data_IF_340123371132
#
_entry.id   IF_340123371132
#
_cell.length_a   1.000
_cell.length_b   1.000
_cell.length_c   1.000
_cell.angle_alpha   90.00
_cell.angle_beta   90.00
_cell.angle_gamma   90.00
#
_symmetry.space_group_name_H-M   'P 1'
#
loop_
_entity.id
_entity.type
_entity.pdbx_description
1 polymer ?
#
# COMPACT_ATOMS: atom_id res chain seq x y z
N UNK A 1 -14.92 15.62 42.26
CA UNK A 1 -16.26 13.93 41.93
C UNK A 1 -16.42 13.88 40.48
N UNK A 2 -15.45 12.76 40.61
CA UNK A 2 -15.35 12.12 38.70
C UNK A 2 -16.33 11.39 38.21
N UNK A 3 -16.87 12.46 36.84
CA UNK A 3 -18.17 11.96 36.36
C UNK A 3 -17.60 11.51 35.09
N UNK A 4 -17.47 9.90 35.07
CA UNK A 4 -17.16 8.77 34.19
C UNK A 4 -18.38 8.92 32.87
N UNK A 5 -18.65 9.72 31.79
CA UNK A 5 -19.30 9.57 30.75
C UNK A 5 -18.93 8.04 30.23
N UNK A 6 -19.30 6.78 30.50
CA UNK A 6 -19.54 5.84 29.73
C UNK A 6 -20.21 5.92 28.47
N UNK A 7 -19.55 5.78 27.70
CA UNK A 7 -19.95 6.21 26.48
C UNK A 7 -20.58 4.52 25.77
N UNK A 8 -22.11 4.74 25.77
CA UNK A 8 -22.44 3.38 25.20
C UNK A 8 -22.68 3.37 24.42
N UNK A 9 -22.25 1.94 23.46
CA UNK A 9 -21.89 1.20 22.10
C UNK A 9 -23.25 0.81 22.20
N UNK A 10 -24.44 1.35 20.95
CA UNK A 10 -25.17 0.93 20.73
C UNK A 10 -24.96 -0.54 19.75
N UNK A 11 -25.76 -1.29 20.54
CA UNK A 11 -25.28 -2.75 20.32
C UNK A 11 -26.69 -3.13 19.29
N UNK A 12 -26.52 -2.74 17.78
CA UNK A 12 -27.70 -3.21 16.92
C UNK A 12 -27.65 -4.53 16.37
N UNK A 13 -28.03 -5.97 17.03
CA UNK A 13 -28.68 -6.32 16.22
C UNK A 13 -28.42 -7.23 14.93
N UNK A 14 -27.06 -7.87 14.97
CA UNK A 14 -26.38 -8.11 14.14
C UNK A 14 -25.07 -7.99 13.97
N UNK A 15 -23.72 -8.16 14.48
CA UNK A 15 -22.42 -8.17 14.50
C UNK A 15 -22.56 -8.44 12.75
N UNK A 16 -22.42 -7.80 11.64
CA UNK A 16 -21.93 -7.89 10.62
C UNK A 16 -21.01 -9.03 10.55
N UNK A 17 -20.92 -10.35 10.22
CA UNK A 17 -19.56 -11.16 10.51
C UNK A 17 -18.70 -10.42 9.44
N UNK A 18 -17.79 -10.42 9.90
CA UNK A 18 -16.14 -10.20 8.92
C UNK A 18 -15.86 -10.96 7.77
N UNK A 19 -16.52 -12.16 6.88
CA UNK A 19 -16.45 -13.22 6.49
C UNK A 19 -15.09 -12.68 5.32
N UNK A 20 -14.76 -11.32 5.04
CA UNK A 20 -13.48 -11.20 4.08
C UNK A 20 -12.10 -11.67 5.02
N UNK A 21 -12.12 -10.86 6.24
CA UNK A 21 -11.27 -10.91 7.34
C UNK A 21 -10.98 -12.22 7.74
N UNK A 22 -12.18 -12.90 7.63
CA UNK A 22 -11.57 -14.20 7.90
C UNK A 22 -11.42 -15.62 7.21
N UNK A 23 -11.11 -15.16 6.02
CA UNK A 23 -10.51 -15.87 4.85
C UNK A 23 -9.18 -16.42 5.62
N UNK A 24 -8.61 -17.71 5.04
CA UNK A 24 -7.70 -18.49 5.29
C UNK A 24 -6.20 -17.00 4.33
N UNK A 25 -5.44 -16.78 5.08
CA UNK A 25 -3.95 -16.39 4.72
C UNK A 25 -3.62 -16.62 3.22
N UNK A 26 -3.75 -17.90 2.50
CA UNK A 26 -3.49 -18.03 1.36
C UNK A 26 -4.86 -17.13 0.09
N UNK A 27 -5.75 -17.60 0.96
CA UNK A 27 -7.09 -16.52 -0.38
C UNK A 27 -6.90 -15.28 -0.27
N UNK A 28 -6.58 -14.51 1.00
CA UNK A 28 -5.95 -13.31 1.14
C UNK A 28 -4.53 -12.67 0.44
N UNK A 29 -3.98 -13.66 0.05
CA UNK A 29 -2.95 -13.53 -0.60
C UNK A 29 -2.96 -13.48 -2.12
N UNK A 30 -4.02 -14.24 -2.55
CA UNK A 30 -4.47 -14.48 -3.91
C UNK A 30 -5.39 -13.06 -4.25
N UNK A 31 -6.21 -12.43 -3.31
CA UNK A 31 -6.87 -11.53 -3.52
C UNK A 31 -5.61 -10.27 -3.85
N UNK A 32 -4.91 -10.01 -3.15
CA UNK A 32 -3.82 -9.11 -3.50
C UNK A 32 -3.07 -9.36 -4.71
N UNK A 33 -2.52 -10.96 -5.61
CA UNK A 33 -1.50 -11.18 -6.23
C UNK A 33 -3.08 -10.86 -7.58
N UNK A 34 -4.32 -10.57 -7.91
CA UNK A 34 -5.26 -10.35 -8.68
C UNK A 34 -5.39 -8.59 -8.43
N UNK A 35 -5.19 -8.54 -7.66
CA UNK A 35 -5.23 -6.35 -7.68
C UNK A 35 -4.18 -5.50 -7.95
N UNK A 36 -3.71 -4.77 -8.57
CA UNK A 36 -2.76 -4.00 -8.95
C UNK A 36 -2.11 -2.65 -7.30
N UNK A 37 -0.97 -2.77 -7.36
CA UNK A 37 -0.49 -3.02 -5.99
C UNK A 37 -1.20 -1.34 -5.02
N UNK A 38 -1.38 -0.78 -6.04
CA UNK A 38 -2.46 0.58 -5.56
C UNK A 38 -3.81 0.10 -4.80
N UNK A 39 -4.13 -0.80 -5.60
CA UNK A 39 -5.51 -1.49 -4.91
C UNK A 39 -5.44 -2.22 -3.63
N UNK A 40 -4.41 -3.46 -4.12
CA UNK A 40 -3.88 -4.20 -3.21
C UNK A 40 -3.66 -3.14 -1.70
N UNK A 41 -3.12 -2.19 -2.01
CA UNK A 41 -2.62 -1.57 -0.55
C UNK A 41 -3.99 -0.18 0.05
N UNK A 42 -4.76 -0.51 -0.57
CA UNK A 42 -6.22 0.57 -0.36
C UNK A 42 -6.96 -0.45 0.58
N UNK A 43 -7.21 -2.46 0.27
CA UNK A 43 -7.47 -2.91 1.13
C UNK A 43 -7.30 -3.21 2.39
N UNK A 44 -5.96 -2.45 2.98
CA UNK A 44 -5.30 -2.21 4.26
C UNK A 44 -6.34 -1.12 4.87
N UNK A 45 -7.51 -1.01 4.47
CA UNK A 45 -8.52 0.11 5.54
C UNK A 45 -9.37 -0.78 6.10
N UNK A 46 -9.71 -1.92 5.28
CA UNK A 46 -11.03 -3.00 5.85
C UNK A 46 -11.27 -3.56 7.11
N UNK A 47 -9.60 -3.75 7.66
CA UNK A 47 -9.64 -3.99 8.79
C UNK A 47 -8.02 -4.11 9.56
N UNK A 48 -7.70 -4.81 11.02
CA UNK A 48 -6.40 -4.43 11.24
C UNK A 48 -5.75 -5.94 10.39
N UNK A 49 -6.73 -6.93 10.29
CA UNK A 49 -6.41 -8.18 9.50
C UNK A 49 -5.63 -7.73 8.11
N UNK A 50 -6.64 -6.89 7.36
CA UNK A 50 -5.74 -6.76 5.96
C UNK A 50 -4.81 -5.83 6.16
N UNK A 51 -4.47 -4.92 7.29
CA UNK A 51 -3.54 -3.55 7.35
C UNK A 51 -2.14 -4.60 8.09
N UNK A 52 -2.31 -5.47 8.47
CA UNK A 52 -1.04 -6.44 9.29
C UNK A 52 -0.62 -7.52 7.55
N UNK A 53 -1.60 -7.89 7.12
CA UNK A 53 -1.01 -8.87 5.81
C UNK A 53 -0.47 -8.36 4.89
N UNK A 54 -1.26 -6.87 4.48
CA UNK A 54 -0.68 -6.03 3.49
C UNK A 54 0.91 -5.71 3.92
N UNK A 55 0.86 -5.32 5.05
CA UNK A 55 2.36 -5.06 5.61
C UNK A 55 3.55 -6.26 5.38
N UNK A 56 3.07 -6.99 5.24
CA UNK A 56 4.22 -8.66 4.76
C UNK A 56 4.08 -9.04 3.62
N UNK A 57 3.10 -8.30 2.67
CA UNK A 57 3.05 -8.99 1.31
C UNK A 57 4.13 -9.05 0.38
N UNK A 58 4.49 -9.90 0.06
CA UNK A 58 6.10 -10.49 -0.59
C UNK A 58 5.84 -9.57 -1.97
N UNK A 59 5.20 -9.30 -2.42
CA UNK A 59 5.29 -9.37 -3.75
C UNK A 59 5.05 -7.70 -4.12
N UNK A 60 6.01 -6.70 -4.49
CA UNK A 60 5.73 -5.37 -4.80
C UNK A 60 5.75 -5.07 -6.31
N UNK A 61 4.75 -5.29 -7.10
CA UNK A 61 5.16 -5.00 -8.19
C UNK A 61 4.25 -3.73 -9.25
N UNK A 62 4.92 -2.37 -9.50
CA UNK A 62 4.67 -1.40 -10.03
C UNK A 62 4.58 -1.78 -11.30
N UNK A 63 3.86 -2.24 -12.13
CA UNK A 63 4.15 -2.30 -13.81
C UNK A 63 3.11 -0.79 -14.56
N UNK A 64 3.48 -0.88 -16.08
CA UNK A 64 2.73 -0.09 -16.24
C UNK A 64 1.22 -0.05 -16.28
N UNK A 65 0.52 -1.10 -15.67
CA UNK A 65 -0.79 -0.54 -15.26
C UNK A 65 -1.00 0.44 -13.90
N UNK A 66 -0.35 0.30 -12.95
CA UNK A 66 -0.28 1.12 -11.80
C UNK A 66 0.12 2.44 -12.31
N UNK A 67 1.05 2.62 -13.34
CA UNK A 67 1.46 4.19 -13.68
C UNK A 67 0.15 4.55 -14.38
N UNK A 68 -0.41 3.78 -15.69
CA UNK A 68 -2.10 4.54 -16.43
C UNK A 68 -3.19 4.67 -15.16
N UNK A 69 -3.06 4.08 -13.70
CA UNK A 69 -3.81 4.13 -12.69
C UNK A 69 -3.62 5.41 -12.11
N UNK A 70 -2.62 5.60 -11.92
CA UNK A 70 -2.11 6.63 -11.14
C UNK A 70 -1.76 7.89 -12.22
N UNK A 71 -1.75 8.19 -13.18
CA UNK A 71 -1.76 8.88 -14.26
C UNK A 71 -2.82 9.09 -14.83
N UNK A 72 -3.98 8.53 -14.80
CA UNK A 72 -4.99 8.98 -15.22
C UNK A 72 -5.65 10.16 -15.51
N UNK A 73 -6.05 11.01 -16.46
CA UNK A 73 -6.04 12.37 -16.56
C UNK A 73 -5.35 13.28 -15.67
N UNK A 74 -4.10 13.32 -15.29
CA UNK A 74 -3.41 14.12 -15.09
C UNK A 74 -2.60 14.80 -15.81
N UNK A 75 -1.80 15.82 -15.73
CA UNK A 75 -0.93 16.55 -16.85
C UNK A 75 0.53 16.23 -16.33
N UNK A 76 1.20 15.32 -17.20
CA UNK A 76 2.31 14.33 -16.76
C UNK A 76 3.80 16.19 -16.42
N UNK A 77 2.89 17.17 -17.14
CA UNK A 77 4.29 18.29 -17.03
C UNK A 77 3.76 18.86 -15.53
N UNK A 78 2.70 18.62 -14.70
CA UNK A 78 2.80 18.96 -13.17
C UNK A 78 3.50 18.52 -12.29
N UNK A 79 4.58 19.10 -11.48
CA UNK A 79 5.39 18.97 -10.79
C UNK A 79 4.78 17.98 -9.80
N UNK A 80 3.77 18.19 -9.40
CA UNK A 80 2.84 17.10 -8.16
C UNK A 80 2.55 15.83 -8.64
N UNK A 81 2.29 15.87 -9.89
CA UNK A 81 2.18 14.41 -10.33
C UNK A 81 3.47 13.06 -10.22
N UNK A 82 4.73 14.03 -10.20
CA UNK A 82 5.85 13.07 -9.94
C UNK A 82 6.00 13.16 -8.74
N UNK A 83 5.59 14.47 -7.94
CA UNK A 83 5.87 13.66 -6.00
C UNK A 83 4.33 13.03 -5.31
N UNK A 84 3.29 13.07 -6.24
CA UNK A 84 2.62 11.83 -5.93
C UNK A 84 2.92 10.80 -6.19
N UNK A 85 3.32 10.32 -7.47
CA UNK A 85 3.68 9.35 -7.93
C UNK A 85 4.82 8.53 -6.47
N UNK A 86 6.07 9.26 -6.73
CA UNK A 86 6.66 9.58 -5.45
C UNK A 86 6.65 8.51 -4.33
N UNK A 87 5.81 9.95 -3.69
CA UNK A 87 4.71 9.30 -2.28
C UNK A 87 4.24 8.10 -2.40
N UNK A 88 3.50 7.68 -3.46
CA UNK A 88 2.64 6.13 -3.42
C UNK A 88 3.65 5.26 -2.93
N UNK A 89 4.65 5.32 -4.23
CA UNK A 89 5.65 4.18 -4.22
C UNK A 89 6.43 3.86 -2.74
N UNK A 90 6.57 5.31 -1.85
CA UNK A 90 7.71 5.41 -1.08
C UNK A 90 6.58 5.12 0.37
N UNK A 91 5.74 5.68 0.17
CA UNK A 91 4.36 5.32 1.07
C UNK A 91 4.50 3.07 1.30
N UNK A 92 3.91 2.72 -0.13
CA UNK A 92 3.50 1.57 0.19
C UNK A 92 4.95 0.26 0.43
N UNK A 93 6.46 0.89 0.19
CA UNK A 93 7.13 0.67 0.35
C UNK A 93 7.66 0.46 2.06
N UNK A 94 7.24 1.66 2.90
CA UNK A 94 7.84 1.90 3.94
C UNK A 94 6.45 1.03 4.99
N UNK A 95 5.50 0.94 4.27
CA UNK A 95 4.37 0.12 5.66
C UNK A 95 5.15 -1.33 4.98
N UNK A 96 5.49 -2.26 3.93
CA UNK A 96 6.37 -2.94 4.16
C UNK A 96 7.37 -3.71 4.94
N UNK A 97 7.29 -4.46 5.86
CA UNK A 97 7.85 -4.91 7.20
C UNK A 97 8.14 -6.39 6.70
N UNK A 98 7.78 -7.21 6.07
CA UNK A 98 8.41 -8.32 5.35
C UNK A 98 9.36 -8.32 4.45
N UNK A 99 10.19 -9.73 4.18
CA UNK A 99 10.72 -9.84 3.41
C UNK A 99 10.46 -9.39 1.63
N UNK A 100 10.77 -8.55 1.16
CA UNK A 100 10.58 -8.41 -0.55
C UNK A 100 11.17 -9.66 -1.13
N UNK A 101 10.34 -10.59 -1.82
CA UNK A 101 10.10 -11.95 -2.65
C UNK A 101 10.44 -11.51 -3.95
N UNK A 102 9.50 -10.35 -4.79
CA UNK A 102 9.04 -9.86 -5.85
C UNK A 102 8.79 -8.68 -5.72
N UNK A 103 9.94 -7.72 -6.95
CA UNK A 103 10.16 -6.53 -7.06
C UNK A 103 10.25 -6.49 -8.34
N UNK A 104 9.28 -5.25 -8.83
CA UNK A 104 9.37 -4.86 -10.03
C UNK A 104 8.76 -2.97 -10.14
N UNK A 105 9.69 -2.78 -10.88
CA UNK A 105 9.30 -0.62 -10.95
C UNK A 105 9.15 -0.46 -12.44
N UNK A 106 8.20 -0.92 -12.95
CA UNK A 106 8.71 0.33 -14.79
C UNK A 106 8.49 1.51 -14.25
N UNK A 107 9.38 2.29 -15.09
CA UNK A 107 9.74 3.60 -15.49
C UNK A 107 9.66 4.14 -16.80
N UNK A 108 8.75 4.71 -16.74
CA UNK A 108 7.91 5.48 -18.02
C UNK A 108 9.59 6.61 -18.42
N UNK A 109 9.73 6.45 -19.95
CA UNK A 109 10.62 7.20 -20.54
C UNK A 109 10.18 8.83 -20.30
N UNK A 110 9.05 9.21 -20.12
CA UNK A 110 8.73 10.48 -19.92
C UNK A 110 8.35 11.25 -18.51
N UNK A 111 8.76 10.50 -17.79
CA UNK A 111 8.64 10.67 -16.34
C UNK A 111 9.96 10.75 -15.99
N UNK A 112 10.62 11.94 -15.58
CA UNK A 112 11.82 12.44 -14.64
C UNK A 112 12.52 12.06 -13.80
N UNK A 113 12.05 10.54 -12.96
CA UNK A 113 12.21 10.06 -11.89
C UNK A 113 13.84 9.70 -11.53
N UNK A 114 14.62 10.04 -12.40
CA UNK A 114 16.10 9.96 -12.48
C UNK A 114 16.54 11.19 -11.71
N UNK A 115 15.60 12.64 -11.48
CA UNK A 115 15.99 14.01 -11.43
C UNK A 115 16.09 13.66 -10.13
N UNK A 116 14.71 13.12 -9.23
CA UNK A 116 14.69 13.21 -7.73
C UNK A 116 15.61 12.17 -6.80
N UNK A 117 16.37 12.94 -6.33
CA UNK A 117 17.54 12.09 -5.32
C UNK A 117 16.43 11.18 -4.35
N UNK A 118 15.29 11.55 -3.85
CA UNK A 118 14.38 11.07 -2.95
C UNK A 118 14.12 9.37 -3.40
N UNK A 119 14.30 9.07 -4.31
CA UNK A 119 14.38 7.58 -4.50
C UNK A 119 15.62 6.59 -3.59
N UNK A 120 16.44 7.20 -3.60
CA UNK A 120 17.52 6.50 -3.29
C UNK A 120 17.04 6.35 -1.50
N UNK A 121 16.14 6.49 -1.03
CA UNK A 121 15.56 6.44 0.75
C UNK A 121 14.93 5.25 0.68
N UNK A 122 14.68 4.72 -0.12
CA UNK A 122 14.01 3.32 0.53
C UNK A 122 15.12 2.30 -0.09
N UNK A 123 16.07 2.76 -1.17
CA UNK A 123 17.05 1.69 -1.45
C UNK A 123 18.26 1.71 -0.30
N UNK A 124 18.37 2.75 0.45
CA UNK A 124 19.36 2.66 1.85
C UNK A 124 18.53 2.38 2.93
N UNK A 125 16.97 2.47 3.24
CA UNK A 125 16.35 1.32 4.29
C UNK A 125 16.54 -0.33 3.88
N UNK A 126 16.14 -0.92 3.06
CA UNK A 126 16.36 -2.31 2.59
C UNK A 126 17.88 -2.57 2.56
N UNK A 127 18.89 -1.71 2.14
CA UNK A 127 20.77 -2.51 2.43
C UNK A 127 20.70 -2.36 3.71
N UNK A 128 20.53 -1.90 4.60
CA UNK A 128 21.22 -1.73 5.54
C UNK A 128 20.50 -2.58 6.81
N UNK A 129 19.45 -2.85 6.36
CA UNK A 129 18.58 -3.70 7.20
C UNK A 129 19.11 -5.47 7.51
N UNK A 130 20.08 -5.57 6.11
CA UNK A 130 20.97 -7.27 6.28
C UNK A 130 22.43 -6.96 6.88
N UNK A 131 22.51 -5.90 7.93
CA UNK A 131 23.89 -6.02 8.34
C UNK A 131 24.06 -6.23 10.07
#
# INVERSE_FOLDING_TARGET
MSSDAKTRRLDCGTAAVDRISNLPRNIIDLIFDCLPIHDAARTSVLSKTWRALWGLYPNLVFDEFFFDQLLYDKDEQDPNVLLEVTRTISDILLVNRGPILKFHLFVPDDLPLHQYRHMDLWIRKHIKSRG
#
